data_IF_567745583112
#
_entry.id   IF_567745583112
#
_cell.length_a   1.000
_cell.length_b   1.000
_cell.length_c   1.000
_cell.angle_alpha   90.00
_cell.angle_beta   90.00
_cell.angle_gamma   90.00
#
_symmetry.space_group_name_H-M   'P 1'
#
loop_
_entity.id
_entity.type
_entity.pdbx_description
1 polymer ?
#
# COMPACT_ATOMS: atom_id res chain seq x y z
N UNK A 1 4.39 -5.04 -9.61
CA UNK A 1 5.16 -3.64 -8.78
C UNK A 1 4.16 -3.09 -7.98
N UNK A 2 4.22 -3.25 -5.98
CA UNK A 2 3.53 -1.99 -5.85
C UNK A 2 4.60 -0.83 -4.89
N UNK A 3 4.25 0.39 -5.78
CA UNK A 3 5.30 1.04 -5.35
C UNK A 3 4.19 2.14 -4.17
N UNK A 4 5.27 2.97 -3.67
CA UNK A 4 4.66 4.11 -2.87
C UNK A 4 3.58 4.76 -3.59
N UNK A 5 3.60 5.11 -5.39
CA UNK A 5 2.26 5.94 -5.48
C UNK A 5 1.13 4.82 -5.27
N UNK A 6 0.77 3.91 -4.66
CA UNK A 6 0.06 2.94 -4.74
C UNK A 6 -0.36 2.61 -3.23
N UNK A 7 0.93 2.36 -2.26
CA UNK A 7 0.38 1.96 -1.00
C UNK A 7 0.09 3.42 -0.03
N UNK A 8 0.46 4.84 -0.49
CA UNK A 8 0.22 6.05 -0.28
C UNK A 8 -1.27 6.44 -0.54
N UNK A 9 -1.97 5.60 -0.98
CA UNK A 9 -3.58 5.96 -1.07
C UNK A 9 -3.73 5.22 -0.20
N UNK A 10 -3.44 4.15 0.44
CA UNK A 10 -3.76 3.16 1.93
C UNK A 10 -3.78 3.19 2.83
N UNK A 11 -4.10 5.11 3.37
CA UNK A 11 -3.85 5.82 4.49
C UNK A 11 -4.97 4.94 5.41
N UNK A 12 -4.56 4.85 6.94
CA UNK A 12 -5.17 4.22 7.24
C UNK A 12 -6.41 5.53 8.52
N UNK A 13 -7.25 5.83 7.78
CA UNK A 13 -8.10 6.87 8.42
C UNK A 13 -8.69 5.95 9.72
N UNK A 14 -9.16 7.32 10.93
CA UNK A 14 -9.70 7.01 11.98
C UNK A 14 -11.15 6.05 12.10
N UNK A 15 -11.64 6.44 10.93
CA UNK A 15 -13.12 5.22 11.05
C UNK A 15 -13.12 3.79 10.50
N UNK A 16 -11.38 3.50 10.39
CA UNK A 16 -11.17 2.25 9.50
C UNK A 16 -10.46 1.36 11.21
N UNK A 17 -9.78 2.31 12.01
CA UNK A 17 -9.26 2.22 13.27
C UNK A 17 -10.22 1.75 14.57
N UNK A 18 -10.83 2.71 14.05
CA UNK A 18 -12.29 2.43 15.52
C UNK A 18 -13.17 1.01 15.10
N UNK A 19 -13.10 0.74 13.94
CA UNK A 19 -13.97 -0.65 13.08
C UNK A 19 -13.11 -1.35 13.60
N UNK A 20 -12.16 -1.90 13.45
CA UNK A 20 -10.90 -2.83 13.84
C UNK A 20 -10.66 -2.71 15.44
N UNK A 21 -11.10 -1.92 15.93
CA UNK A 21 -11.35 -1.90 17.44
C UNK A 21 -12.62 -2.22 18.29
N UNK A 22 -13.36 -2.23 17.26
CA UNK A 22 -14.99 -3.02 17.23
C UNK A 22 -15.07 -4.22 17.42
N UNK A 23 -14.00 -4.61 16.67
CA UNK A 23 -14.09 -6.33 16.76
C UNK A 23 -14.04 -7.16 17.87
N UNK A 24 -13.87 -6.05 19.26
CA UNK A 24 -13.65 -7.11 20.56
C UNK A 24 -12.82 -8.55 20.66
N UNK A 25 -11.89 -8.72 19.65
CA UNK A 25 -11.15 -9.80 19.82
C UNK A 25 -9.93 -9.38 20.80
N UNK A 26 -8.89 -10.39 20.97
CA UNK A 26 -7.75 -9.86 20.72
C UNK A 26 -6.45 -9.76 19.63
N UNK A 27 -7.13 -10.09 18.91
CA UNK A 27 -6.29 -9.64 17.77
C UNK A 27 -6.79 -8.10 17.13
N UNK A 28 -8.13 -8.06 17.11
CA UNK A 28 -8.56 -6.69 16.88
C UNK A 28 -8.05 -5.55 17.94
N UNK A 29 -7.78 -5.60 19.13
CA UNK A 29 -6.82 -4.59 20.29
C UNK A 29 -5.71 -5.02 20.11
N UNK A 30 -4.83 -6.41 19.59
CA UNK A 30 -3.54 -5.97 19.18
C UNK A 30 -3.04 -5.44 17.85
N UNK A 31 -4.14 -5.53 17.03
CA UNK A 31 -4.07 -4.55 15.42
C UNK A 31 -4.28 -3.32 15.92
N UNK A 32 -5.34 -2.58 16.41
CA UNK A 32 -5.47 -1.36 17.06
C UNK A 32 -4.49 -0.80 17.71
N UNK A 33 -3.82 -1.47 18.28
CA UNK A 33 -2.18 -1.06 19.72
C UNK A 33 -1.83 -0.59 18.62
N UNK A 34 -1.24 -1.46 17.42
CA UNK A 34 0.10 -0.99 16.81
C UNK A 34 -0.27 -0.74 16.22
N UNK A 35 -1.23 -0.17 14.74
CA UNK A 35 -1.82 0.78 14.11
C UNK A 35 -2.10 2.47 14.37
N UNK A 36 -2.52 2.43 15.47
CA UNK A 36 -2.69 3.70 16.40
C UNK A 36 -0.98 4.32 17.04
N UNK A 37 -0.27 3.31 16.98
CA UNK A 37 1.37 3.75 17.60
C UNK A 37 1.67 4.28 16.02
N UNK A 38 1.27 3.48 14.98
CA UNK A 38 2.02 4.02 13.82
C UNK A 38 1.29 5.18 13.33
N UNK A 39 0.24 5.61 13.54
CA UNK A 39 -0.40 6.72 13.43
C UNK A 39 0.09 8.22 13.78
N UNK A 40 0.78 7.81 15.05
CA UNK A 40 1.18 8.71 15.92
C UNK A 40 2.29 9.51 15.11
N UNK A 41 3.28 8.53 14.93
CA UNK A 41 4.58 8.76 14.02
C UNK A 41 4.64 9.58 12.94
N UNK A 42 3.53 9.33 11.81
CA UNK A 42 3.58 9.61 10.13
C UNK A 42 2.33 11.19 10.85
N UNK A 43 1.70 11.26 12.09
CA UNK A 43 1.39 12.54 12.05
C UNK A 43 2.39 13.72 12.39
N UNK A 44 3.18 13.60 13.65
CA UNK A 44 4.39 13.97 13.77
C UNK A 44 5.77 14.59 12.77
N UNK A 45 5.61 13.63 11.49
CA UNK A 45 6.33 13.11 10.57
C UNK A 45 6.03 14.69 9.39
N UNK A 46 4.89 13.91 9.44
CA UNK A 46 4.01 14.75 7.88
C UNK A 46 2.89 15.41 7.88
N UNK A 47 2.48 15.82 9.50
CA UNK A 47 0.94 16.48 9.36
C UNK A 47 -0.39 15.99 9.28
N UNK A 48 -0.15 15.08 8.19
CA UNK A 48 -1.37 13.82 7.84
C UNK A 48 -1.85 13.08 8.90
N UNK A 49 -3.11 13.10 9.11
CA UNK A 49 -4.02 11.80 9.74
C UNK A 49 -3.83 10.71 8.90
N UNK A 50 -3.17 9.53 9.40
CA UNK A 50 -3.75 8.39 9.01
C UNK A 50 -2.03 8.34 8.06
N UNK A 51 -1.47 6.83 8.40
CA UNK A 51 -0.22 5.99 8.10
C UNK A 51 -0.61 5.18 6.93
N UNK A 52 0.38 5.66 5.83
CA UNK A 52 0.05 4.26 4.74
C UNK A 52 0.63 2.88 5.17
N UNK A 53 -0.42 1.81 5.03
CA UNK A 53 -0.44 0.85 4.75
C UNK A 53 0.46 0.01 3.54
N UNK A 54 1.56 0.22 4.03
CA UNK A 54 2.55 -0.11 2.79
C UNK A 54 2.81 -1.96 2.73
N UNK A 55 2.76 -2.74 3.97
CA UNK A 55 3.13 -3.88 2.92
C UNK A 55 1.58 -5.01 3.35
N UNK A 56 0.65 -4.44 3.89
CA UNK A 56 -0.42 -5.43 3.98
C UNK A 56 -1.19 -5.42 2.28
N UNK A 57 -0.57 -4.24 1.73
CA UNK A 57 -1.44 -4.19 0.29
C UNK A 57 -0.73 -5.46 -0.64
N UNK A 58 0.25 -5.92 -0.23
CA UNK A 58 0.90 -6.57 -0.74
C UNK A 58 0.49 -7.85 -0.66
N UNK A 59 -0.39 -8.70 0.32
CA UNK A 59 -0.98 -9.79 0.19
C UNK A 59 -2.84 -9.27 -0.07
N UNK A 60 -2.95 -8.15 -0.02
CA UNK A 60 -4.32 -7.88 -0.42
C UNK A 60 -4.19 -7.71 -1.79
N UNK A 61 -3.42 -7.64 -2.60
CA UNK A 61 -2.75 -8.16 -4.14
C UNK A 61 -2.94 -9.19 -4.76
N UNK A 62 -2.38 -10.14 -3.74
CA UNK A 62 -2.37 -11.84 -3.56
C UNK A 62 -3.90 -12.27 -3.77
N UNK A 63 -4.66 -11.89 -3.08
CA UNK A 63 -5.81 -12.34 -2.21
C UNK A 63 -6.81 -11.59 -3.17
N UNK A 64 -6.86 -10.16 -3.84
CA UNK A 64 -8.12 -10.16 -4.25
C UNK A 64 -7.05 -8.62 -5.41
N UNK A 65 -6.73 -9.52 -6.45
CA UNK A 65 -6.06 -8.31 -7.28
C UNK A 65 -7.13 -7.52 -7.94
N UNK A 66 -8.00 -8.00 -8.11
CA UNK A 66 -9.24 -6.83 -8.64
C UNK A 66 -9.59 -5.31 -8.00
N UNK A 67 -8.74 -5.82 -6.57
CA UNK A 67 -8.95 -4.23 -5.95
C UNK A 67 -7.83 -3.13 -6.41
N UNK A 68 -6.81 -3.75 -7.40
CA UNK A 68 -5.47 -2.98 -8.18
C UNK A 68 -5.47 -2.76 -9.75
N UNK A 69 -5.13 -1.88 -9.89
CA UNK A 69 -5.40 -1.20 -11.50
C UNK A 69 -3.95 -1.12 -11.67
N UNK A 70 -3.65 -1.28 -12.48
CA UNK A 70 -2.34 -1.23 -13.17
C UNK A 70 -2.24 -1.61 -14.82
N UNK A 71 -0.96 -1.88 -15.04
CA UNK A 71 -0.38 -2.73 -16.52
C UNK A 71 0.71 -2.97 -16.67
N UNK A 72 1.14 -3.65 -17.63
CA UNK A 72 2.46 -4.13 -18.13
C UNK A 72 3.54 -2.77 -18.21
N UNK A 73 4.74 -3.16 -18.09
CA UNK A 73 5.51 -1.97 -18.09
C UNK A 73 6.86 -2.30 -18.18
N UNK A 74 8.16 -1.57 -18.97
CA UNK A 74 9.61 -1.72 -19.08
C UNK A 74 10.05 -1.24 -17.62
N UNK A 75 10.54 -1.67 -16.65
CA UNK A 75 11.02 -1.38 -15.52
C UNK A 75 12.60 -1.42 -15.19
N UNK A 76 13.23 -0.73 -15.22
CA UNK A 76 14.91 -0.58 -15.03
C UNK A 76 15.17 -0.01 -13.66
N UNK A 77 16.39 0.04 -12.89
CA UNK A 77 16.90 0.49 -11.95
C UNK A 77 18.17 0.97 -12.85
N UNK A 78 18.20 2.45 -12.20
CA UNK A 78 18.96 3.02 -12.53
C UNK A 78 20.58 3.11 -11.61
N UNK A 79 21.54 2.44 -11.94
CA UNK A 79 22.76 2.16 -11.22
C UNK A 79 24.22 2.77 -11.69
N UNK A 80 24.29 3.78 -12.40
CA UNK A 80 24.89 4.97 -13.26
C UNK A 80 25.34 5.85 -12.17
N UNK A 81 24.39 6.57 -12.17
CA UNK A 81 23.63 8.49 -11.64
C UNK A 81 24.28 8.83 -10.64
N UNK A 82 25.48 9.20 -10.24
CA UNK A 82 25.64 9.72 -8.56
C UNK A 82 24.18 10.03 -8.44
N UNK A 83 23.32 10.59 -8.95
CA UNK A 83 21.97 11.70 -7.86
C UNK A 83 21.30 10.55 -8.48
N UNK A 84 20.78 9.52 -9.05
CA UNK A 84 19.57 8.50 -9.05
C UNK A 84 20.08 7.66 -8.96
N UNK A 85 20.86 7.25 -8.37
CA UNK A 85 21.52 5.55 -8.44
C UNK A 85 20.09 5.08 -7.12
N UNK A 86 19.93 4.01 -7.47
CA UNK A 86 19.02 3.32 -7.17
C UNK A 86 17.32 3.25 -7.32
N UNK A 87 17.32 4.49 -8.08
CA UNK A 87 15.85 5.10 -9.00
C UNK A 87 15.15 3.31 -9.78
N UNK A 88 13.68 3.55 -8.97
CA UNK A 88 13.10 2.83 -10.32
C UNK A 88 12.51 3.75 -11.56
N UNK A 89 12.97 3.28 -12.36
CA UNK A 89 12.88 3.87 -13.57
C UNK A 89 11.34 2.97 -14.33
N UNK A 90 10.24 3.60 -14.44
CA UNK A 90 9.23 2.85 -15.10
C UNK A 90 8.83 3.86 -16.79
N UNK A 91 8.90 2.73 -17.84
CA UNK A 91 8.63 3.06 -18.92
C UNK A 91 7.07 3.01 -19.27
N UNK A 92 5.99 4.09 -18.26
CA UNK A 92 5.16 4.07 -18.43
C UNK A 92 4.26 4.17 -19.64
N UNK A 93 4.90 5.02 -20.42
CA UNK A 93 4.19 5.46 -21.97
C UNK A 93 4.71 4.54 -22.91
N UNK A 94 5.55 3.58 -22.93
CA UNK A 94 6.54 2.97 -23.77
C UNK A 94 6.84 3.43 -24.76
N UNK A 95 7.88 4.57 -24.32
CA UNK A 95 8.49 5.24 -25.05
C UNK A 95 10.00 4.71 -25.51
N UNK A 96 10.51 3.64 -24.90
CA UNK A 96 11.60 2.58 -24.96
C UNK A 96 11.12 2.06 -25.50
N UNK A 97 12.06 1.06 -26.93
CA UNK A 97 11.07 -0.18 -27.40
C UNK A 97 11.56 -1.01 -26.43
N UNK A 98 12.04 -0.88 -24.95
CA UNK A 98 11.94 -2.56 -23.92
C UNK A 98 10.81 -3.36 -24.28
N UNK A 99 11.13 -4.62 -24.40
CA UNK A 99 10.01 -4.87 -23.39
C UNK A 99 9.55 -5.26 -22.15
N UNK A 100 8.01 -5.13 -21.80
CA UNK A 100 7.53 -4.84 -20.56
C UNK A 100 8.00 -6.25 -19.91
N UNK A 101 8.52 -6.30 -18.40
CA UNK A 101 9.38 -6.84 -17.87
C UNK A 101 8.53 -7.20 -16.37
N UNK A 102 7.40 -6.35 -15.77
CA UNK A 102 6.93 -5.76 -14.68
C UNK A 102 5.72 -5.99 -14.82
N UNK A 103 4.40 -6.18 -14.14
CA UNK A 103 2.84 -5.61 -13.88
C UNK A 103 3.21 -4.38 -13.01
N UNK A 104 3.00 -3.16 -13.32
CA UNK A 104 3.22 -2.03 -12.63
C UNK A 104 1.57 -1.66 -12.20
N UNK A 105 1.23 -1.53 -10.40
CA UNK A 105 0.24 -1.29 -10.13
C UNK A 105 0.00 0.04 -9.52
N UNK A 106 -0.87 1.48 -10.23
CA UNK A 106 -0.56 2.33 -10.02
C UNK A 106 -2.15 2.82 -9.10
N UNK A 107 -3.17 2.28 -8.91
CA UNK A 107 -4.64 2.10 -8.22
C UNK A 107 -4.54 1.19 -7.16
N UNK A 108 -5.67 1.60 -6.11
CA UNK A 108 -6.11 0.74 -5.22
C UNK A 108 -7.41 0.90 -5.04
N UNK A 109 -8.43 0.23 -4.76
CA UNK A 109 -9.50 0.14 -4.50
C UNK A 109 -9.53 0.73 -2.86
N UNK A 110 -8.99 1.57 -1.69
CA UNK A 110 -8.94 1.75 -0.80
C UNK A 110 -10.36 1.30 0.22
N UNK A 111 -11.23 1.72 -0.02
CA UNK A 111 -12.24 1.05 1.05
C UNK A 111 -12.43 -0.70 0.61
N UNK A 112 -12.19 -0.91 -0.79
CA UNK A 112 -12.11 -2.57 -0.63
C UNK A 112 -11.14 -3.29 0.32
N UNK A 113 -10.21 -2.62 -0.14
CA UNK A 113 -8.82 -2.86 1.00
C UNK A 113 -8.76 -3.14 2.52
N UNK A 114 -9.31 -2.26 2.83
CA UNK A 114 -10.04 -1.74 4.21
C UNK A 114 -10.91 -3.12 4.89
N UNK A 115 -12.13 -2.94 3.92
CA UNK A 115 -12.49 -3.92 3.96
C UNK A 115 -12.39 -5.74 3.89
N UNK A 116 -11.72 -5.82 3.07
CA UNK A 116 -10.90 -6.98 3.18
C UNK A 116 -10.03 -7.31 4.67
N UNK A 117 -9.34 -6.01 4.94
CA UNK A 117 -8.42 -6.33 6.33
C UNK A 117 -9.25 -6.90 7.16
N UNK A 118 -10.50 -5.89 7.51
CA UNK A 118 -11.18 -6.02 8.56
C UNK A 118 -12.11 -7.15 8.90
N UNK A 119 -12.58 -7.68 7.27
CA UNK A 119 -12.97 -8.68 7.21
C UNK A 119 -12.22 -10.43 7.44
N UNK A 120 -10.93 -10.09 7.32
CA UNK A 120 -9.78 -11.06 7.55
C UNK A 120 -9.70 -11.01 9.10
N UNK A 121 -9.03 -9.67 9.63
CA UNK A 121 -8.89 -9.85 11.38
C UNK A 121 -10.03 -10.11 12.30
N UNK A 122 -11.30 -10.17 11.56
CA UNK A 122 -12.59 -10.81 12.20
C UNK A 122 -12.61 -12.06 12.04
N UNK A 123 -11.95 -12.84 11.31
CA UNK A 123 -12.05 -14.46 11.28
C UNK A 123 -11.12 -15.02 12.59
N UNK A 124 -9.85 -14.07 13.20
CA UNK A 124 -8.99 -14.38 13.70
C UNK A 124 -9.27 -14.48 15.08
#
# INVERSE_FOLDING_TARGET
MLSLDVTHQALMQRNWLNQIKELKSPVGDAAYGMLSFYERHDLEKYGNSGGPLHDPTVIAYLLRPDLFEGKKANVDIEIQSELTMGMTVVDWWGVTDRPANVNVLRNIYVDGFFQLILERLARL
#
